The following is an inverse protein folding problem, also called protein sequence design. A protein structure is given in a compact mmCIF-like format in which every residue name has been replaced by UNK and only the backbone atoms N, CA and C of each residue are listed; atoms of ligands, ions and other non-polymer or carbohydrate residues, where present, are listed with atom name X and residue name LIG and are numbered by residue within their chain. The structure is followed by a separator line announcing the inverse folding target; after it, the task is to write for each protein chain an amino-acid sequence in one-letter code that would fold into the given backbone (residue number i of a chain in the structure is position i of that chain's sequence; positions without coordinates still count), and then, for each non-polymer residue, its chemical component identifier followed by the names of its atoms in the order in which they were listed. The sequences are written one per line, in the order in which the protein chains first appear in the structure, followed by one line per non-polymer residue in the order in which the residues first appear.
data_IF_462263592454
#
_entry.id   IF_462263592454
#
_cell.length_a   1.000
_cell.length_b   1.000
_cell.length_c   1.000
_cell.angle_alpha   90.00
_cell.angle_beta   90.00
_cell.angle_gamma   90.00
#
_symmetry.space_group_name_H-M   'P 1'
#
loop_
_entity.id
_entity.type
_entity.pdbx_description
1 polymer ?
#
# COMPACT_ATOMS: atom_id res chain seq x y z
N UNK A 1 4.62 4.77 -40.57
CA UNK A 1 5.68 4.01 -39.76
C UNK A 1 6.01 5.01 -38.78
N UNK A 2 6.39 6.26 -38.05
CA UNK A 2 6.22 6.84 -37.22
C UNK A 2 5.27 7.21 -36.20
N UNK A 3 4.30 7.59 -36.49
CA UNK A 3 2.90 7.13 -36.07
C UNK A 3 2.73 6.01 -35.30
N UNK A 4 2.70 5.13 -36.00
CA UNK A 4 2.31 3.63 -35.46
C UNK A 4 3.87 3.37 -34.22
N UNK A 5 4.53 3.71 -34.61
CA UNK A 5 6.00 3.23 -33.55
C UNK A 5 5.67 4.05 -32.05
N UNK A 6 5.06 5.79 -32.68
CA UNK A 6 4.59 6.56 -31.28
C UNK A 6 3.72 5.75 -30.43
N UNK A 7 2.49 5.17 -31.31
CA UNK A 7 1.45 4.74 -30.44
C UNK A 7 1.69 3.39 -29.95
N UNK A 8 2.80 2.87 -29.84
CA UNK A 8 3.25 1.60 -29.23
C UNK A 8 4.24 2.34 -28.42
N UNK A 9 4.56 3.19 -28.32
CA UNK A 9 5.22 3.68 -27.01
C UNK A 9 4.89 4.14 -25.91
N UNK A 10 3.51 5.02 -26.42
CA UNK A 10 2.45 5.22 -25.11
C UNK A 10 1.86 4.35 -24.84
N UNK A 11 1.63 3.17 -25.35
CA UNK A 11 1.15 1.89 -24.67
C UNK A 11 1.41 1.06 -23.68
N UNK A 12 3.03 1.40 -24.32
CA UNK A 12 3.80 0.43 -23.48
C UNK A 12 4.14 1.06 -22.27
N UNK A 13 4.33 2.54 -22.25
CA UNK A 13 4.89 3.55 -21.07
C UNK A 13 3.43 3.47 -20.23
N UNK A 14 1.94 3.38 -20.66
CA UNK A 14 0.79 3.26 -19.74
C UNK A 14 0.86 2.30 -18.98
N UNK A 15 1.17 0.80 -19.78
CA UNK A 15 1.11 -0.32 -19.46
C UNK A 15 2.50 -0.70 -17.93
N UNK A 16 3.33 -0.04 -18.26
CA UNK A 16 4.73 0.44 -17.19
C UNK A 16 4.13 0.62 -16.16
N UNK A 17 3.21 2.15 -16.02
CA UNK A 17 2.98 2.84 -14.99
C UNK A 17 1.38 2.06 -13.60
N UNK A 18 1.14 0.67 -13.92
CA UNK A 18 -0.19 0.01 -13.70
C UNK A 18 0.77 -1.05 -12.17
N UNK A 19 2.01 -1.03 -12.48
CA UNK A 19 2.69 -2.05 -11.20
C UNK A 19 2.98 -1.36 -10.06
N UNK A 20 3.03 -0.19 -10.16
CA UNK A 20 3.24 0.89 -8.85
C UNK A 20 2.16 1.48 -8.40
N UNK A 21 1.13 1.83 -7.80
CA UNK A 21 0.38 2.54 -7.54
C UNK A 21 0.29 3.01 -5.50
N UNK A 22 1.27 3.81 -5.13
CA UNK A 22 1.14 4.08 -3.73
C UNK A 22 -0.67 4.37 -3.13
N UNK A 23 -1.00 3.34 -2.29
CA UNK A 23 -2.11 3.87 -1.57
C UNK A 23 -2.41 3.98 -0.04
N UNK A 24 -3.00 4.77 0.48
CA UNK A 24 -3.18 5.05 2.08
C UNK A 24 -3.35 4.38 2.51
N UNK A 25 -2.83 3.87 3.54
CA UNK A 25 -3.44 2.86 4.57
C UNK A 25 -3.66 3.40 5.68
N UNK A 26 -5.04 3.17 6.75
CA UNK A 26 -4.93 3.38 7.76
C UNK A 26 -5.18 2.08 8.85
N UNK A 27 -4.01 1.97 10.16
CA UNK A 27 -4.21 1.31 10.97
C UNK A 27 -6.00 1.67 11.93
N UNK A 28 -6.66 0.76 11.46
CA UNK A 28 -7.60 0.49 12.19
C UNK A 28 -7.73 -0.56 13.19
N UNK A 29 -6.63 -1.13 13.71
CA UNK A 29 -6.32 -2.38 14.65
C UNK A 29 -7.78 -2.39 15.23
N UNK A 30 -8.58 -3.07 14.47
CA UNK A 30 -10.45 -3.26 14.44
C UNK A 30 -9.85 -5.11 14.89
N UNK A 31 -9.33 -6.13 15.07
CA UNK A 31 -9.26 -7.33 15.04
C UNK A 31 -7.59 -7.69 16.21
N UNK A 32 -6.75 -7.13 16.17
CA UNK A 32 -5.61 -7.25 16.76
C UNK A 32 -4.76 -6.54 16.30
N UNK A 33 -3.53 -6.51 17.47
CA UNK A 33 -2.43 -5.44 17.19
C UNK A 33 -1.07 -6.18 16.43
N UNK A 34 -1.86 -7.12 15.66
CA UNK A 34 -1.01 -7.80 14.67
C UNK A 34 -0.68 -7.37 13.62
N UNK A 35 0.21 -6.03 13.02
CA UNK A 35 0.80 -5.61 11.84
C UNK A 35 0.55 -6.11 10.22
N UNK A 36 0.68 -7.41 10.51
CA UNK A 36 0.44 -8.41 9.42
C UNK A 36 -1.24 -9.40 8.83
N UNK A 37 -1.79 -8.74 9.97
CA UNK A 37 -2.88 -8.52 9.52
C UNK A 37 -4.07 -7.92 8.69
N UNK A 38 -4.37 -7.96 7.98
CA UNK A 38 -5.21 -7.40 6.76
C UNK A 38 -6.35 -6.24 7.34
N UNK A 39 -7.24 -7.56 7.97
CA UNK A 39 -7.98 -6.69 8.83
C UNK A 39 -8.06 -5.99 10.04
N UNK A 40 -6.79 -5.28 10.11
CA UNK A 40 -6.48 -4.26 10.73
C UNK A 40 -6.06 -3.15 9.98
N UNK A 41 -6.37 -3.18 8.75
CA UNK A 41 -6.11 -2.05 8.23
C UNK A 41 -6.99 -1.49 7.12
N UNK A 42 -7.43 -0.49 7.14
CA UNK A 42 -8.46 -0.03 5.95
C UNK A 42 -7.66 1.23 4.77
N UNK A 43 -7.60 1.17 3.61
CA UNK A 43 -8.60 -0.34 2.86
C UNK A 43 -7.75 -1.63 3.49
N UNK A 44 -8.73 -2.64 3.63
CA UNK A 44 -8.43 -4.00 3.14
C UNK A 44 -7.08 -4.41 2.88
N UNK A 45 -6.16 -4.83 3.09
CA UNK A 45 -4.93 -4.97 2.73
C UNK A 45 -3.74 -4.64 3.43
N UNK A 46 -3.01 -5.52 3.14
CA UNK A 46 -0.94 -4.92 3.89
C UNK A 46 -0.80 -3.67 2.67
N UNK A 47 -0.19 -2.77 3.58
CA UNK A 47 0.21 -1.79 2.90
C UNK A 47 2.07 -2.55 2.46
N UNK A 48 2.15 -2.16 1.35
CA UNK A 48 3.90 -2.40 0.68
C UNK A 48 4.60 -1.20 0.94
N UNK A 49 5.86 -1.36 0.31
CA UNK A 49 6.87 -0.34 0.60
C UNK A 49 6.35 1.06 -0.18
N UNK A 50 6.09 1.13 -1.14
CA UNK A 50 5.57 2.07 -1.55
C UNK A 50 4.48 3.32 -1.25
N UNK A 51 3.55 2.37 -0.21
CA UNK A 51 2.32 2.98 0.25
C UNK A 51 2.54 3.62 1.50
N UNK A 52 1.47 4.75 1.88
CA UNK A 52 1.75 5.48 3.08
C UNK A 52 0.50 4.90 4.04
N UNK A 53 0.74 4.80 5.36
CA UNK A 53 0.62 4.42 6.37
C UNK A 53 0.42 5.76 7.32
N UNK A 54 -0.69 5.60 7.88
CA UNK A 54 -1.39 6.31 8.81
C UNK A 54 -1.66 5.25 10.02
N UNK A 55 -1.08 5.79 11.22
CA UNK A 55 -1.45 5.13 12.54
C UNK A 55 -1.90 5.59 13.39
N UNK A 56 -3.49 5.31 13.95
CA UNK A 56 -4.42 6.55 14.83
C UNK A 56 -4.14 5.89 15.97
N UNK A 57 -4.35 6.83 17.23
CA UNK A 57 -4.14 6.50 18.32
C UNK A 57 -5.14 5.94 19.31
N UNK A 58 -6.88 6.53 18.53
CA UNK A 58 -7.55 6.04 19.26
C UNK A 58 -8.43 4.81 18.94
N UNK A 59 -7.86 3.28 18.54
CA UNK A 59 -8.11 2.49 18.34
C UNK A 59 -8.58 1.42 18.86
N UNK A 60 -8.75 0.41 18.94
CA UNK A 60 -9.12 -0.67 19.92
C UNK A 60 -8.00 -1.75 20.33
N UNK A 61 -6.99 -1.72 19.07
CA UNK A 61 -6.11 -2.61 19.23
C UNK A 61 -5.03 -1.80 18.80
N UNK A 62 -4.26 -0.93 19.66
CA UNK A 62 -3.00 -0.29 19.42
C UNK A 62 -2.30 -0.80 18.57
N UNK A 63 -1.47 0.01 17.58
CA UNK A 63 -0.28 -0.64 16.43
C UNK A 63 0.92 -0.93 17.41
N UNK A 64 1.35 -2.26 17.91
CA UNK A 64 2.31 -2.45 18.05
C UNK A 64 3.40 -3.60 17.59
N UNK A 65 4.38 -2.06 17.27
CA UNK A 65 5.41 -2.54 16.01
C UNK A 65 6.39 -3.50 17.25
N UNK A 66 6.61 -4.72 16.34
CA UNK A 66 7.55 -5.45 17.05
C UNK A 66 9.31 -4.84 17.54
N UNK A 67 9.37 -4.82 18.71
CA UNK A 67 10.49 -4.41 18.58
C UNK A 67 11.70 -4.21 17.98
N UNK A 68 11.75 -2.99 16.87
CA UNK A 68 12.85 -2.14 16.09
C UNK A 68 13.42 -3.35 15.14
N UNK A 69 12.52 -4.42 14.55
CA UNK A 69 13.21 -4.73 13.00
C UNK A 69 12.55 -3.47 11.68
N UNK A 70 13.32 -2.81 11.23
CA UNK A 70 12.74 -1.98 10.11
C UNK A 70 12.99 -2.82 8.96
N UNK A 71 11.60 -2.81 8.60
CA UNK A 71 11.07 -3.28 7.35
C UNK A 71 11.87 -2.07 6.43
#
# INVERSE_FOLDING_TARGET
MKTRINLLIIIFSIMLSLFCNAEDYTWTGAVSTDWGNPANWDPVGLPTSVDDVSIESNVPNNCEIPNGNNY
#
